data_IF_679679716052
#
_entry.id   IF_679679716052
#
_cell.length_a   1.000
_cell.length_b   1.000
_cell.length_c   1.000
_cell.angle_alpha   90.00
_cell.angle_beta   90.00
_cell.angle_gamma   90.00
#
_symmetry.space_group_name_H-M   'P 1'
#
loop_
_entity.id
_entity.type
_entity.pdbx_description
1 polymer ?
#
# COMPACT_ATOMS: atom_id res chain seq x y z
N UNK A 1 -9.68 -4.16 -11.11
CA UNK A 1 -9.58 -4.34 -9.89
C UNK A 1 -9.17 -3.25 -8.94
N UNK A 2 -9.84 -2.77 -8.91
CA UNK A 2 -9.47 -1.34 -8.18
C UNK A 2 -9.13 -1.51 -6.76
N UNK A 3 -7.77 -0.83 -6.21
CA UNK A 3 -6.99 -0.86 -5.02
C UNK A 3 -7.00 0.58 -4.73
N UNK A 4 -8.57 0.65 -4.36
CA UNK A 4 -8.33 1.99 -3.28
C UNK A 4 -8.62 1.32 -1.73
N UNK A 5 -7.16 1.80 -1.02
CA UNK A 5 -6.95 1.96 0.02
C UNK A 5 -7.69 1.52 1.33
N UNK A 6 -7.02 0.34 1.89
CA UNK A 6 -7.30 0.14 3.32
C UNK A 6 -6.58 0.30 4.55
N UNK A 7 -5.27 1.14 4.13
CA UNK A 7 -4.11 1.38 5.39
C UNK A 7 -4.38 2.45 5.77
N UNK A 8 -4.79 2.77 6.91
CA UNK A 8 -4.90 3.24 7.56
C UNK A 8 -3.75 3.21 8.84
N UNK A 9 -2.43 4.01 9.06
CA UNK A 9 -1.28 3.73 9.96
C UNK A 9 -2.50 3.40 11.42
N UNK A 10 -2.27 2.73 12.11
CA UNK A 10 -2.75 2.48 13.79
C UNK A 10 -2.31 3.54 14.49
N UNK A 11 -2.90 4.73 14.77
CA UNK A 11 -3.18 5.41 15.63
C UNK A 11 -2.65 4.48 17.26
N UNK A 12 -1.55 4.26 17.66
CA UNK A 12 -1.78 3.93 18.91
C UNK A 12 -2.15 4.79 19.73
N UNK A 13 -2.72 4.97 20.48
CA UNK A 13 -3.46 6.07 21.88
C UNK A 13 -4.47 5.47 22.12
N UNK A 14 -5.24 4.98 23.45
CA UNK A 14 -6.00 5.36 24.16
C UNK A 14 -5.87 4.11 25.31
N UNK A 15 -5.53 4.00 25.97
CA UNK A 15 -5.40 3.38 27.21
C UNK A 15 -6.86 4.14 28.47
N UNK A 16 -7.65 3.66 28.69
CA UNK A 16 -8.13 3.43 30.03
C UNK A 16 -9.18 4.61 30.17
N UNK A 17 -10.58 4.38 30.07
CA UNK A 17 -11.58 4.72 30.89
C UNK A 17 -12.42 3.80 31.15
N UNK A 18 -12.25 2.71 31.82
CA UNK A 18 -13.61 1.37 33.15
C UNK A 18 -14.62 2.36 32.59
N UNK A 19 -15.64 1.46 31.88
CA UNK A 19 -16.60 1.28 32.28
C UNK A 19 -17.46 -0.16 32.64
N UNK A 20 -17.69 -0.32 33.80
CA UNK A 20 -18.62 -1.77 34.23
C UNK A 20 -20.17 -1.94 33.20
N UNK A 21 -20.15 -2.92 32.55
CA UNK A 21 -22.00 -3.35 32.69
C UNK A 21 -21.45 -4.42 31.93
N UNK A 22 -21.90 -5.64 33.15
CA UNK A 22 -22.03 -6.95 32.72
C UNK A 22 -22.64 -7.81 31.33
N UNK A 23 -22.86 -8.69 31.23
CA UNK A 23 -23.42 -10.51 30.68
C UNK A 23 -23.79 -10.18 29.21
N UNK A 24 -22.97 -11.03 27.98
CA UNK A 24 -23.10 -11.97 27.52
C UNK A 24 -21.64 -12.88 26.74
N UNK A 25 -22.09 -14.19 26.71
CA UNK A 25 -21.13 -14.92 26.03
C UNK A 25 -21.66 -15.65 24.60
N UNK A 26 -21.27 -14.88 23.52
CA UNK A 26 -21.88 -14.82 22.58
C UNK A 26 -20.15 -15.63 22.01
N UNK A 27 -20.44 -16.88 21.93
CA UNK A 27 -18.77 -17.09 21.25
C UNK A 27 -19.04 -16.19 19.80
N UNK A 28 -17.90 -15.69 19.14
CA UNK A 28 -17.53 -15.38 17.76
C UNK A 28 -16.10 -16.16 17.71
N UNK A 29 -16.22 -16.85 16.55
CA UNK A 29 -15.87 -17.79 15.55
C UNK A 29 -15.46 -16.66 14.63
N UNK A 30 -14.42 -15.66 15.03
CA UNK A 30 -14.12 -14.62 13.66
C UNK A 30 -12.82 -13.89 14.25
N UNK A 31 -11.56 -15.36 14.37
CA UNK A 31 -10.19 -14.18 14.69
C UNK A 31 -9.80 -15.12 13.41
N UNK A 32 -9.65 -15.26 12.20
CA UNK A 32 -8.65 -15.62 10.94
C UNK A 32 -8.70 -14.83 10.02
N UNK A 33 -7.27 -14.40 9.90
CA UNK A 33 -6.46 -13.62 8.80
C UNK A 33 -6.78 -12.17 8.86
N UNK A 34 -5.86 -12.00 10.54
CA UNK A 34 -4.99 -10.74 10.33
C UNK A 34 -3.79 -11.60 9.93
N UNK A 35 -2.93 -11.58 8.38
CA UNK A 35 -1.84 -11.76 8.26
C UNK A 35 -0.84 -10.62 8.59
N UNK A 36 -0.46 -11.73 10.09
CA UNK A 36 0.70 -10.61 11.03
C UNK A 36 2.31 -10.47 9.88
N UNK A 37 2.57 -9.72 9.71
CA UNK A 37 3.85 -9.72 8.88
C UNK A 37 4.88 -10.39 9.94
N UNK A 38 5.34 -11.43 9.66
CA UNK A 38 6.36 -12.55 10.48
C UNK A 38 7.62 -11.31 11.38
N UNK A 39 7.69 -11.76 12.31
CA UNK A 39 8.79 -10.74 12.72
C UNK A 39 10.15 -11.12 12.31
N UNK A 40 11.29 -10.69 13.08
CA UNK A 40 12.30 -11.24 11.99
C UNK A 40 12.80 -12.41 12.96
N UNK A 41 12.46 -12.78 13.95
CA UNK A 41 12.58 -13.92 14.68
C UNK A 41 11.53 -15.21 14.14
N UNK A 42 10.93 -14.77 13.74
CA UNK A 42 10.20 -15.70 13.17
C UNK A 42 10.38 -16.44 11.54
N UNK A 43 10.79 -15.31 10.64
CA UNK A 43 11.49 -15.31 9.35
C UNK A 43 12.73 -16.27 9.55
N UNK A 44 13.10 -15.62 10.73
CA UNK A 44 15.11 -16.65 10.59
C UNK A 44 14.76 -17.95 11.10
N UNK A 45 13.30 -18.18 11.67
CA UNK A 45 13.20 -19.57 11.83
C UNK A 45 12.60 -20.61 10.83
N UNK A 46 11.93 -19.90 10.33
CA UNK A 46 11.26 -20.13 8.67
C UNK A 46 12.75 -20.67 7.66
N UNK A 47 13.55 -19.53 7.71
CA UNK A 47 14.78 -19.68 6.94
C UNK A 47 15.73 -20.76 7.41
N UNK A 48 16.13 -20.82 8.85
CA UNK A 48 16.39 -22.17 9.57
C UNK A 48 16.13 -23.74 8.96
N UNK A 49 14.29 -23.41 9.20
CA UNK A 49 13.41 -24.87 8.82
C UNK A 49 13.85 -25.50 7.54
N UNK A 50 14.20 -24.43 6.45
CA UNK A 50 14.37 -24.73 5.07
C UNK A 50 15.80 -24.89 4.94
N UNK A 51 16.76 -24.44 5.56
CA UNK A 51 18.41 -24.86 5.45
C UNK A 51 18.46 -26.00 5.76
N UNK A 52 18.01 -26.80 7.77
CA UNK A 52 18.05 -28.10 7.62
C UNK A 52 17.17 -28.75 6.85
N UNK A 53 15.51 -28.90 6.26
CA UNK A 53 15.40 -29.59 4.86
C UNK A 53 16.04 -29.85 4.07
N UNK A 54 16.77 -28.93 3.60
CA UNK A 54 17.64 -29.21 2.43
C UNK A 54 19.08 -30.09 3.03
N UNK A 55 19.55 -29.72 3.93
CA UNK A 55 20.77 -30.62 4.22
C UNK A 55 20.17 -31.77 5.15
N UNK A 56 18.81 -32.36 5.50
CA UNK A 56 18.20 -33.67 5.96
C UNK A 56 18.31 -34.27 4.50
N UNK A 57 17.78 -33.49 3.15
CA UNK A 57 17.57 -34.44 1.86
C UNK A 57 18.92 -34.79 1.44
N UNK A 58 19.91 -34.01 1.10
CA UNK A 58 21.33 -33.93 0.91
C UNK A 58 22.23 -35.31 1.29
N UNK A 59 21.75 -35.44 2.48
CA UNK A 59 22.66 -36.51 3.31
C UNK A 59 21.69 -38.17 3.10
N UNK A 60 20.94 -38.10 3.25
CA UNK A 60 19.68 -39.10 3.19
C UNK A 60 19.99 -39.56 1.50
N UNK A 61 20.42 -39.17 0.41
CA UNK A 61 21.28 -39.74 -1.08
C UNK A 61 22.48 -39.97 -0.71
N UNK A 62 23.24 -39.60 0.25
CA UNK A 62 24.53 -40.16 -0.32
C UNK A 62 24.54 -41.60 0.61
N UNK A 63 24.10 -41.78 0.98
CA UNK A 63 24.20 -43.09 1.94
C UNK A 63 24.20 -44.56 1.04
N UNK A 64 23.44 -44.47 -0.22
CA UNK A 64 22.99 -45.52 -0.77
C UNK A 64 23.95 -46.81 -1.66
N UNK A 65 25.51 -45.93 -1.87
CA UNK A 65 26.21 -46.77 -2.77
C UNK A 65 27.76 -47.02 -1.88
N UNK A 66 27.69 -47.79 -0.97
CA UNK A 66 28.57 -48.60 -0.82
C UNK A 66 28.81 -50.20 -1.12
N UNK A 67 28.40 -50.87 -1.63
CA UNK A 67 28.48 -52.64 -2.37
C UNK A 67 30.56 -52.31 -1.89
N UNK A 68 30.65 -53.59 -1.00
CA UNK A 68 32.25 -54.10 -0.94
C UNK A 68 32.53 -54.66 -2.50
N UNK A 69 33.91 -54.02 -2.22
CA UNK A 69 34.59 -54.35 -3.52
C UNK A 69 35.85 -54.76 -2.68
N UNK A 70 36.82 -55.88 -3.79
CA UNK A 70 38.06 -56.78 -2.41
C UNK A 70 39.35 -55.85 -2.34
N UNK A 71 39.85 -56.29 -1.64
CA UNK A 71 41.03 -55.47 -1.06
C UNK A 71 42.56 -56.15 -1.87
N UNK A 72 43.11 -55.19 -2.38
CA UNK A 72 44.92 -55.83 -3.03
C UNK A 72 45.65 -55.61 -2.63
N UNK A 73 46.86 -56.08 -2.32
CA UNK A 73 47.69 -56.74 -1.19
C UNK A 73 49.05 -55.35 -1.43
N UNK A 74 49.59 -54.98 -0.37
CA UNK A 74 50.52 -53.93 -0.02
C UNK A 74 51.81 -54.18 -1.26
N UNK A 75 51.91 -53.09 -2.01
CA UNK A 75 53.48 -52.82 -2.25
C UNK A 75 53.75 -51.45 -2.06
N UNK A 76 55.47 -51.94 -1.54
CA UNK A 76 56.38 -51.14 -1.01
C UNK A 76 56.83 -50.12 -2.07
N UNK A 77 56.63 -49.05 -1.76
CA UNK A 77 58.12 -48.08 -2.03
C UNK A 77 57.39 -46.97 -3.49
N UNK A 78 57.14 -45.47 -2.32
CA UNK A 78 57.72 -44.12 -2.44
C UNK A 78 57.07 -43.12 -1.96
N UNK A 79 58.04 -42.61 -1.44
CA UNK A 79 57.84 -41.64 -0.01
C UNK A 79 57.66 -40.00 -0.78
N UNK A 80 57.94 -39.99 -2.17
CA UNK A 80 58.14 -38.38 -2.85
C UNK A 80 57.32 -38.15 -3.89
N UNK A 81 56.29 -38.96 -3.71
CA UNK A 81 55.45 -38.18 -4.45
C UNK A 81 54.47 -37.21 -4.06
N UNK A 82 54.25 -37.07 -2.70
CA UNK A 82 53.19 -36.42 -1.88
C UNK A 82 54.23 -34.59 -1.66
N UNK A 83 55.15 -34.10 -2.54
CA UNK A 83 55.44 -33.05 -2.14
C UNK A 83 55.37 -31.96 -3.18
N UNK A 84 54.60 -31.28 -3.16
CA UNK A 84 53.98 -30.22 -4.36
C UNK A 84 52.77 -30.31 -4.98
N UNK A 85 52.09 -30.83 -4.46
CA UNK A 85 50.30 -30.80 -4.58
C UNK A 85 50.20 -29.11 -3.89
N UNK A 86 49.86 -27.86 -4.74
CA UNK A 86 48.70 -26.65 -4.44
C UNK A 86 48.07 -27.17 -3.87
N UNK A 87 47.54 -27.00 -2.27
CA UNK A 87 46.49 -27.59 -1.95
C UNK A 87 45.30 -26.61 -2.11
N UNK A 88 44.86 -26.86 -3.69
CA UNK A 88 43.29 -26.73 -4.49
C UNK A 88 42.08 -26.81 -3.72
N UNK A 89 41.43 -26.14 -3.20
CA UNK A 89 40.41 -26.61 -2.53
C UNK A 89 39.36 -27.73 -3.10
N UNK A 90 39.05 -28.15 -2.28
CA UNK A 90 38.15 -29.26 -2.50
C UNK A 90 37.08 -28.86 -3.52
N UNK A 91 36.41 -29.88 -3.87
CA UNK A 91 35.06 -29.78 -5.04
C UNK A 91 34.28 -29.37 -3.68
N UNK A 92 33.71 -30.10 -2.70
CA UNK A 92 33.55 -29.46 -1.58
C UNK A 92 33.57 -27.97 -1.07
N UNK A 93 34.62 -28.04 -0.46
CA UNK A 93 34.81 -26.61 -0.31
C UNK A 93 34.42 -25.26 -1.25
N UNK A 94 34.96 -25.54 -2.42
CA UNK A 94 34.22 -24.26 -3.36
C UNK A 94 32.68 -24.62 -3.34
N UNK A 95 31.72 -25.23 -3.48
CA UNK A 95 30.68 -25.62 -3.59
C UNK A 95 29.95 -24.53 -2.45
N UNK A 96 30.67 -24.96 -1.14
CA UNK A 96 30.03 -24.56 0.02
C UNK A 96 30.74 -23.06 0.46
N UNK A 97 31.16 -22.32 -0.32
CA UNK A 97 31.84 -20.98 -0.34
C UNK A 97 30.83 -20.34 -1.07
N UNK A 98 30.67 -20.91 -2.88
CA UNK A 98 29.59 -20.58 -3.78
C UNK A 98 28.43 -20.39 -2.92
N UNK A 99 27.44 -21.61 -2.19
CA UNK A 99 26.58 -21.28 -1.62
C UNK A 99 26.27 -20.16 -0.13
N UNK A 100 27.68 -19.89 0.15
CA UNK A 100 27.31 -18.71 1.65
C UNK A 100 27.80 -17.34 0.72
N UNK A 101 28.24 -17.43 -0.54
CA UNK A 101 27.96 -16.06 -0.89
C UNK A 101 27.16 -15.64 -1.52
N UNK A 102 26.13 -16.90 -1.97
CA UNK A 102 24.95 -16.58 -3.08
C UNK A 102 23.67 -16.57 -1.66
N UNK A 103 23.96 -16.31 -0.10
CA UNK A 103 23.09 -16.52 0.74
C UNK A 103 23.41 -15.06 1.34
N UNK A 104 24.34 -14.78 1.32
CA UNK A 104 24.71 -13.35 1.40
C UNK A 104 24.60 -12.23 0.70
N UNK A 105 24.47 -12.49 -0.43
CA UNK A 105 23.97 -11.76 -1.61
C UNK A 105 22.26 -11.67 -1.57
N UNK A 106 21.76 -12.88 -1.33
CA UNK A 106 19.93 -13.14 -1.22
C UNK A 106 19.95 -11.87 0.33
N UNK A 107 20.97 -11.81 1.52
CA UNK A 107 20.48 -11.26 2.39
C UNK A 107 20.89 -9.89 2.01
N UNK A 108 21.92 -9.24 1.34
CA UNK A 108 21.95 -7.87 1.07
C UNK A 108 20.96 -7.10 -0.02
N UNK A 109 20.57 -8.13 -0.76
CA UNK A 109 19.71 -7.86 -1.74
C UNK A 109 18.26 -7.29 -0.74
N UNK A 110 17.99 -8.05 -0.12
CA UNK A 110 16.74 -7.83 0.67
C UNK A 110 16.65 -7.00 1.83
N UNK A 111 18.54 -7.00 2.67
CA UNK A 111 17.83 -5.58 3.07
C UNK A 111 17.99 -4.37 2.39
N UNK A 112 19.01 -4.56 1.48
CA UNK A 112 18.68 -3.27 0.21
C UNK A 112 16.74 -3.16 -0.28
N UNK A 113 16.09 -4.30 -0.63
CA UNK A 113 14.44 -3.49 -0.75
C UNK A 113 14.14 -3.35 0.27
N UNK A 114 14.08 -3.34 1.84
CA UNK A 114 13.71 -2.87 2.65
C UNK A 114 13.88 -1.76 3.23
N UNK A 115 14.89 -1.15 2.88
CA UNK A 115 15.66 -0.21 3.09
C UNK A 115 15.22 1.16 2.07
N UNK A 116 14.84 0.09 0.92
CA UNK A 116 14.41 1.09 -0.51
C UNK A 116 12.80 1.34 0.23
N UNK A 117 12.08 0.28 0.13
CA UNK A 117 10.84 0.28 0.59
C UNK A 117 10.44 1.12 1.91
N UNK A 118 11.29 1.30 3.14
CA UNK A 118 11.46 2.31 4.07
C UNK A 118 11.22 3.47 3.47
N UNK A 119 12.60 3.92 2.88
CA UNK A 119 12.57 5.12 2.70
C UNK A 119 11.79 5.81 1.95
N UNK A 120 10.74 4.90 0.94
CA UNK A 120 9.86 5.87 -0.23
C UNK A 120 8.56 5.72 0.63
N UNK A 121 8.36 4.58 1.55
CA UNK A 121 7.22 5.15 2.70
C UNK A 121 7.62 5.99 3.29
N UNK A 122 8.48 6.54 4.08
CA UNK A 122 9.06 7.67 4.28
C UNK A 122 8.95 8.92 3.71
N UNK A 123 9.27 8.51 2.33
CA UNK A 123 9.02 10.26 1.32
C UNK A 123 7.40 10.21 0.85
N UNK A 124 6.74 9.09 1.18
CA UNK A 124 5.23 9.81 0.55
C UNK A 124 5.06 9.24 2.29
N UNK A 125 5.11 9.56 3.26
CA UNK A 125 4.72 10.37 4.17
C UNK A 125 5.16 11.40 4.50
N UNK A 126 6.05 11.58 4.45
CA UNK A 126 6.47 13.30 4.31
C UNK A 126 5.83 13.98 3.55
N UNK A 127 5.17 13.82 1.91
CA UNK A 127 5.10 14.41 1.21
C UNK A 127 3.69 15.29 1.56
N UNK A 128 3.65 16.24 0.74
CA UNK A 128 2.56 17.04 0.97
C UNK A 128 1.24 16.34 0.46
N UNK A 129 0.00 16.84 0.63
CA UNK A 129 -1.05 16.19 0.69
C UNK A 129 -1.14 16.46 -1.17
N UNK A 130 -1.25 17.47 -1.66
CA UNK A 130 -1.09 17.87 -2.95
C UNK A 130 0.30 17.35 -4.09
N UNK A 131 1.14 17.09 -3.62
CA UNK A 131 1.77 16.53 -3.91
C UNK A 131 1.53 14.93 -3.76
N UNK A 132 1.45 14.66 -3.31
CA UNK A 132 0.82 13.27 -3.05
C UNK A 132 -0.21 13.10 -4.33
N UNK A 133 -1.38 13.82 -4.46
CA UNK A 133 -2.80 13.82 -5.47
C UNK A 133 -1.69 14.13 -6.80
N UNK A 134 -1.04 14.87 -7.02
CA UNK A 134 -0.05 15.06 -8.46
C UNK A 134 0.24 13.68 -9.14
N UNK A 135 0.74 12.80 -8.26
CA UNK A 135 1.48 11.48 -8.60
C UNK A 135 0.45 10.88 -9.12
N UNK A 136 -0.69 11.07 -9.05
CA UNK A 136 -1.91 10.36 -9.55
C UNK A 136 -2.71 10.74 -10.67
N UNK A 137 -2.01 11.81 -10.60
CA UNK A 137 -3.39 13.18 -11.78
C UNK A 137 -3.52 12.91 -12.91
N UNK A 138 -2.89 11.28 -13.60
CA UNK A 138 -3.11 10.28 -14.70
C UNK A 138 -4.02 9.55 -14.94
N UNK A 139 -4.02 9.12 -13.71
CA UNK A 139 -4.59 7.93 -13.21
C UNK A 139 -6.87 8.09 -12.56
N UNK A 140 -6.02 9.44 -12.45
CA UNK A 140 -7.57 10.24 -12.04
C UNK A 140 -8.32 10.61 -12.93
N UNK A 141 -7.37 11.17 -14.11
CA UNK A 141 -8.13 11.50 -15.59
C UNK A 141 -8.52 10.43 -15.92
N UNK A 142 -8.16 9.34 -16.23
CA UNK A 142 -8.18 7.88 -16.60
C UNK A 142 -10.00 7.68 -16.26
N UNK A 143 -9.78 7.63 -14.67
CA UNK A 143 -10.55 7.01 -13.88
C UNK A 143 -12.37 8.01 -13.91
N UNK A 144 -11.70 9.57 -13.82
CA UNK A 144 -13.19 10.07 -13.61
C UNK A 144 -13.11 11.36 -14.32
N UNK A 145 -12.67 11.59 -15.22
CA UNK A 145 -12.46 12.40 -16.56
C UNK A 145 -14.06 12.78 -17.29
N UNK A 146 -14.38 11.91 -17.66
CA UNK A 146 -15.83 12.01 -17.84
C UNK A 146 -16.74 12.87 -17.28
N UNK A 147 -16.96 12.45 -15.81
CA UNK A 147 -17.47 12.98 -14.85
C UNK A 147 -17.41 14.48 -14.18
N UNK A 148 -15.57 14.98 -14.72
CA UNK A 148 -15.29 15.96 -14.78
C UNK A 148 -15.35 16.87 -15.59
N UNK A 149 -15.78 16.45 -16.48
CA UNK A 149 -15.90 17.22 -17.70
C UNK A 149 -17.51 17.61 -18.40
N UNK A 150 -18.41 16.22 -18.42
CA UNK A 150 -20.02 17.11 -17.62
C UNK A 150 -19.59 17.48 -16.63
N UNK A 151 -19.47 17.73 -15.13
CA UNK A 151 -19.71 18.64 -14.13
C UNK A 151 -19.28 20.19 -14.72
N UNK A 152 -17.76 20.34 -15.61
CA UNK A 152 -17.06 22.03 -15.68
C UNK A 152 -18.21 22.01 -16.96
N UNK A 153 -18.31 21.07 -17.75
CA UNK A 153 -19.39 22.07 -18.80
C UNK A 153 -20.93 22.23 -18.38
N UNK A 154 -21.47 21.54 -17.36
CA UNK A 154 -22.73 21.72 -16.78
C UNK A 154 -22.91 23.23 -15.70
N UNK A 155 -21.70 23.21 -14.95
CA UNK A 155 -21.52 24.27 -14.26
C UNK A 155 -20.83 25.74 -14.89
N UNK A 156 -20.06 26.03 -15.59
CA UNK A 156 -19.71 26.88 -16.77
C UNK A 156 -21.28 27.54 -17.59
N UNK A 157 -21.72 26.36 -17.56
CA UNK A 157 -23.08 27.28 -18.47
C UNK A 157 -24.01 27.20 -17.29
N UNK A 158 -24.34 26.45 -16.36
CA UNK A 158 -25.19 27.39 -15.36
C UNK A 158 -24.78 28.45 -14.42
N UNK A 159 -23.68 29.04 -14.58
CA UNK A 159 -22.74 29.54 -13.76
C UNK A 159 -23.07 31.03 -14.73
N UNK A 160 -22.93 31.04 -16.29
CA UNK A 160 -23.15 31.97 -17.16
C UNK A 160 -24.91 32.27 -17.01
N UNK A 161 -25.27 31.64 -16.98
CA UNK A 161 -26.83 31.57 -17.73
C UNK A 161 -28.04 31.45 -16.18
N UNK A 162 -27.67 31.06 -15.31
CA UNK A 162 -28.04 31.06 -14.16
C UNK A 162 -29.96 30.41 -14.76
N UNK A 163 -30.32 29.70 -15.55
CA UNK A 163 -31.46 29.51 -16.24
C UNK A 163 -31.23 27.73 -15.96
N UNK A 164 -30.26 27.12 -16.53
CA UNK A 164 -30.10 25.44 -16.23
C UNK A 164 -30.12 25.00 -15.54
N UNK A 165 -30.32 23.72 -15.49
CA UNK A 165 -30.28 22.58 -14.29
C UNK A 165 -29.07 23.27 -13.44
N UNK A 166 -29.34 22.90 -12.29
CA UNK A 166 -27.57 22.41 -11.10
C UNK A 166 -26.65 21.77 -11.94
N UNK A 167 -25.64 21.87 -12.15
CA UNK A 167 -24.70 20.59 -12.44
C UNK A 167 -24.91 19.61 -11.42
N UNK A 168 -25.31 17.97 -12.24
CA UNK A 168 -25.42 17.30 -11.71
C UNK A 168 -23.55 16.16 -11.98
N UNK A 169 -23.38 15.93 -10.18
CA UNK A 169 -22.42 15.20 -9.93
C UNK A 169 -22.82 13.45 -9.78
N UNK A 170 -22.19 12.85 -10.58
CA UNK A 170 -22.13 11.53 -10.50
C UNK A 170 -21.92 11.24 -8.95
N UNK A 171 -22.34 9.65 -8.76
CA UNK A 171 -22.20 8.85 -7.90
C UNK A 171 -20.99 7.72 -8.18
N UNK A 172 -20.31 7.35 -7.10
CA UNK A 172 -19.28 6.44 -7.11
C UNK A 172 -18.77 5.26 -5.82
N UNK A 173 -20.34 5.79 -5.06
CA UNK A 173 -20.45 4.76 -4.14
C UNK A 173 -19.04 4.94 -2.58
N UNK A 174 -19.13 6.15 -1.79
CA UNK A 174 -18.16 6.03 -1.04
C UNK A 174 -18.81 4.97 0.19
N UNK A 175 -17.66 4.14 0.56
CA UNK A 175 -17.41 3.83 1.69
C UNK A 175 -16.38 3.67 2.77
N UNK A 176 -16.09 5.24 3.18
CA UNK A 176 -15.13 5.36 3.78
C UNK A 176 -15.64 6.35 5.45
N UNK A 177 -15.25 5.85 6.52
CA UNK A 177 -16.09 6.30 7.77
C UNK A 177 -16.18 7.65 7.89
N UNK A 178 -15.15 8.16 7.35
CA UNK A 178 -15.22 9.97 7.83
C UNK A 178 -16.22 11.01 6.87
N UNK A 179 -17.26 9.70 6.16
CA UNK A 179 -17.79 10.76 5.01
C UNK A 179 -18.84 11.36 5.59
N UNK A 180 -18.74 12.85 4.68
CA UNK A 180 -19.83 14.01 5.16
C UNK A 180 -20.55 13.77 3.33
N UNK A 181 -22.12 13.44 3.57
CA UNK A 181 -22.69 13.09 2.69
C UNK A 181 -24.06 14.58 2.57
N UNK A 182 -24.02 15.32 1.79
CA UNK A 182 -25.59 16.19 1.26
C UNK A 182 -26.49 15.62 1.11
N UNK A 183 -27.33 16.11 1.62
CA UNK A 183 -28.49 15.68 1.73
C UNK A 183 -29.41 16.06 0.33
N UNK A 184 -28.91 17.28 0.28
CA UNK A 184 -30.13 17.99 -1.09
C UNK A 184 -29.26 17.56 -2.20
N UNK A 185 -27.52 17.26 -2.98
CA UNK A 185 -26.99 16.93 -3.61
C UNK A 185 -27.32 15.38 -4.19
N UNK A 186 -27.47 14.59 -2.86
CA UNK A 186 -27.44 13.25 -2.42
C UNK A 186 -25.71 12.67 -2.70
N UNK A 187 -24.88 13.42 -2.37
CA UNK A 187 -23.30 13.33 -3.13
C UNK A 187 -22.67 13.70 -1.44
N UNK A 188 -21.87 12.80 -1.68
CA UNK A 188 -20.29 13.06 -0.12
C UNK A 188 -19.42 13.79 -0.76
N UNK A 189 -18.88 14.34 -0.22
CA UNK A 189 -17.22 14.83 -0.22
C UNK A 189 -16.43 14.14 -1.03
N UNK A 190 -16.54 13.22 -0.82
CA UNK A 190 -15.61 12.31 -1.72
C UNK A 190 -15.99 12.03 -3.03
N UNK A 191 -16.71 11.85 -3.10
CA UNK A 191 -17.67 11.64 -4.60
C UNK A 191 -16.76 13.36 -5.07
N UNK A 192 -17.51 14.24 -4.78
CA UNK A 192 -16.94 15.88 -4.97
C UNK A 192 -15.77 15.39 -5.20
N UNK A 193 -14.73 15.30 -4.57
CA UNK A 193 -13.44 14.97 -4.35
C UNK A 193 -12.83 14.27 -5.93
N UNK A 194 -13.35 13.10 -5.89
CA UNK A 194 -12.99 11.71 -7.21
C UNK A 194 -13.60 12.80 -8.30
N UNK A 195 -14.68 13.76 -8.65
CA UNK A 195 -15.44 14.58 -9.98
C UNK A 195 -14.12 15.60 -10.18
N UNK A 196 -13.49 16.19 -9.06
CA UNK A 196 -12.88 17.12 -9.56
C UNK A 196 -11.70 16.81 -9.57
N UNK A 197 -10.61 15.48 -8.82
CA UNK A 197 -9.53 14.81 -9.65
C UNK A 197 -9.87 14.17 -11.20
N UNK A 198 -10.48 14.20 -11.74
CA UNK A 198 -11.03 13.90 -12.58
C UNK A 198 -10.56 15.13 -13.82
N UNK A 199 -10.28 16.58 -13.47
CA UNK A 199 -9.47 17.40 -14.05
C UNK A 199 -8.22 17.17 -14.30
N UNK A 200 -7.42 16.25 -13.78
CA UNK A 200 -6.41 15.76 -13.92
C UNK A 200 -5.02 16.53 -13.34
N UNK A 201 -5.67 17.82 -13.01
CA UNK A 201 -4.86 18.70 -12.84
C UNK A 201 -5.47 19.58 -11.10
N UNK A 202 -5.69 18.51 -9.93
CA UNK A 202 -6.07 18.76 -8.88
C UNK A 202 -5.31 19.38 -7.80
N UNK A 203 -5.20 20.46 -7.97
CA UNK A 203 -3.93 21.89 -7.10
C UNK A 203 -4.83 22.19 -6.12
N UNK A 204 -4.06 23.04 -5.15
CA UNK A 204 -4.72 23.41 -4.24
C UNK A 204 -5.66 25.28 -4.64
N UNK A 205 -4.98 25.69 -5.59
CA UNK A 205 -5.33 26.24 -6.81
C UNK A 205 -6.86 26.75 -7.50
N UNK A 206 -6.79 25.19 -7.79
CA UNK A 206 -8.19 25.09 -8.76
C UNK A 206 -9.35 24.92 -7.58
N UNK A 207 -8.90 23.85 -6.45
CA UNK A 207 -10.30 23.78 -5.96
C UNK A 207 -10.41 24.70 -5.14
N UNK A 208 -9.54 25.87 -4.53
CA UNK A 208 -9.90 27.29 -4.00
C UNK A 208 -10.56 28.42 -4.68
N UNK A 209 -10.40 28.09 -6.02
CA UNK A 209 -11.67 28.34 -7.62
C UNK A 209 -12.49 28.19 -7.53
N UNK A 210 -12.45 27.01 -7.95
CA UNK A 210 -13.97 25.48 -7.28
C UNK A 210 -15.16 26.52 -6.42
N UNK A 211 -14.20 26.18 -5.04
CA UNK A 211 -15.03 27.08 -4.03
C UNK A 211 -15.53 28.60 -4.05
N UNK A 212 -14.58 29.11 -4.66
CA UNK A 212 -14.99 30.53 -4.76
C UNK A 212 -16.30 30.53 -5.94
N UNK A 213 -16.65 30.24 -6.64
CA UNK A 213 -16.95 29.95 -7.57
C UNK A 213 -18.67 29.77 -6.84
N UNK A 214 -18.56 28.72 -5.89
CA UNK A 214 -19.99 28.40 -5.50
C UNK A 214 -20.24 28.87 -3.84
N UNK A 215 -19.51 29.80 -3.87
CA UNK A 215 -19.99 30.78 -2.58
C UNK A 215 -20.98 31.83 -2.03
N UNK A 216 -21.91 31.06 -1.17
CA UNK A 216 -23.21 31.59 -1.05
C UNK A 216 -23.77 32.48 -1.38
N UNK A 217 -22.86 34.20 -0.77
CA UNK A 217 -22.94 35.47 -1.45
C UNK A 217 -23.23 35.66 -2.87
N UNK A 218 -23.14 34.98 -4.02
CA UNK A 218 -22.95 34.80 -5.31
C UNK A 218 -24.83 34.25 -5.72
N UNK A 219 -25.27 33.56 -4.68
CA UNK A 219 -26.60 32.88 -4.95
C UNK A 219 -27.36 33.70 -3.88
N UNK A 220 -26.97 34.50 -3.19
CA UNK A 220 -28.50 34.70 -1.92
C UNK A 220 -29.64 35.41 -2.81
N UNK A 221 -31.09 34.89 -1.87
CA UNK A 221 -31.95 35.09 -2.54
C UNK A 221 -32.89 34.00 -3.34
N UNK A 222 -31.62 33.32 -4.12
CA UNK A 222 -31.97 32.61 -5.22
C UNK A 222 -32.86 30.75 -5.05
N UNK A 223 -33.61 30.98 -3.55
CA UNK A 223 -34.29 29.84 -2.94
C UNK A 223 -33.26 27.94 -3.04
N UNK A 224 -33.90 27.59 -3.33
CA UNK A 224 -33.25 26.17 -3.43
C UNK A 224 -31.86 26.01 -4.54
N UNK A 225 -31.78 26.70 -5.32
CA UNK A 225 -30.42 26.89 -5.85
C UNK A 225 -29.07 27.44 -5.04
N UNK A 226 -29.51 28.16 -4.24
CA UNK A 226 -28.96 28.57 -2.86
C UNK A 226 -28.33 27.58 -1.81
N UNK A 227 -29.55 26.83 -1.47
CA UNK A 227 -29.00 25.52 -0.84
C UNK A 227 -28.49 24.96 -1.68
N UNK A 228 -28.62 24.53 -2.75
CA UNK A 228 -27.48 22.99 -3.62
C UNK A 228 -25.96 24.08 -3.95
N UNK A 229 -25.73 24.94 -4.02
CA UNK A 229 -24.69 25.93 -4.17
C UNK A 229 -24.12 25.69 -2.74
N UNK A 230 -24.65 26.12 -1.39
CA UNK A 230 -24.34 26.06 -0.10
C UNK A 230 -23.70 24.96 0.03
N UNK A 231 -24.31 23.90 0.10
CA UNK A 231 -24.02 22.23 0.20
C UNK A 231 -22.68 22.14 -0.43
N UNK A 232 -23.12 22.23 -2.39
CA UNK A 232 -21.20 22.28 -2.64
C UNK A 232 -20.73 22.80 -1.83
N UNK A 233 -20.52 24.20 -1.85
CA UNK A 233 -19.41 24.92 -0.92
C UNK A 233 -18.68 24.45 0.22
N UNK A 234 -19.72 23.80 0.97
CA UNK A 234 -19.54 22.91 2.30
C UNK A 234 -18.68 21.84 2.01
N UNK A 235 -19.08 21.06 0.96
CA UNK A 235 -18.78 19.88 0.63
C UNK A 235 -17.03 19.67 -0.12
N UNK A 236 -16.85 21.11 -0.96
CA UNK A 236 -15.25 21.40 -1.12
C UNK A 236 -14.67 21.91 0.22
N UNK A 237 -15.33 22.88 1.13
CA UNK A 237 -14.27 23.63 1.91
C UNK A 237 -14.29 22.13 2.50
N UNK A 238 -14.45 20.81 2.80
CA UNK A 238 -14.29 20.20 3.23
C UNK A 238 -13.17 19.66 3.09
N UNK A 239 -13.11 19.48 1.52
CA UNK A 239 -12.13 18.85 0.95
C UNK A 239 -10.73 19.54 0.90
N UNK A 240 -10.73 20.52 1.31
CA UNK A 240 -9.27 21.86 1.45
C UNK A 240 -9.04 21.58 2.73
N UNK A 241 -10.25 21.58 3.97
CA UNK A 241 -9.34 21.52 5.07
C UNK A 241 -8.62 20.67 5.39
N UNK A 242 -9.02 19.25 4.59
CA UNK A 242 -8.57 18.04 4.81
C UNK A 242 -9.14 17.48 5.82
N UNK A 243 -9.06 15.80 5.48
CA UNK A 243 -9.79 15.45 6.81
C UNK A 243 -8.98 15.15 7.82
N UNK A 244 -9.02 16.39 8.55
CA UNK A 244 -8.25 16.62 10.39
C UNK A 244 -8.42 15.62 11.02
N UNK A 245 -8.98 14.59 11.00
CA UNK A 245 -9.08 13.70 11.99
C UNK A 245 -9.12 12.38 11.43
N UNK A 246 -8.43 11.96 10.31
CA UNK A 246 -8.46 10.53 9.33
C UNK A 246 -6.91 9.75 9.97
#
# INVERSE_FOLDING_TARGET
MSRFWTNSPLSEDETDKETEQEHRPRRSRESRHRRDVPTDKEREAEDRAYDEWVEENISASGKRRRAASPVPPPVSGNSDFFQCADRSKSAKQKKQEQKAEAKQQRHKARQQAEDAARKEKKRLDDMNKWEYVKLWGNEDREAYGEAFDDFASSAEDFIKGNTKEFPRLRKHGCHRKNCVKGEILGVCHHEVEATLRGSGCFDERMIKKERLSWHPDRWTGKGELQQKSNELFQLIQRIIDGDLNA
#
